data_IF_615069479973
#
_entry.id   IF_615069479973
#
_cell.length_a   1.000
_cell.length_b   1.000
_cell.length_c   1.000
_cell.angle_alpha   90.00
_cell.angle_beta   90.00
_cell.angle_gamma   90.00
#
_symmetry.space_group_name_H-M   'P 1'
#
loop_
_entity.id
_entity.type
_entity.pdbx_description
1 polymer ?
#
# COMPACT_ATOMS: atom_id res chain seq x y z
N UNK A 1 -8.10 13.52 -81.41
CA UNK A 1 -6.61 12.96 -81.76
C UNK A 1 -5.90 12.48 -80.71
N UNK A 2 -5.71 11.42 -80.04
CA UNK A 2 -3.90 11.82 -79.29
C UNK A 2 -3.50 12.42 -78.06
N UNK A 3 -3.21 12.20 -76.66
CA UNK A 3 -2.27 11.21 -76.63
C UNK A 3 -2.59 11.45 -74.41
N UNK A 4 -2.20 10.07 -74.09
CA UNK A 4 -2.28 10.20 -72.88
C UNK A 4 -1.26 10.67 -72.00
N UNK A 5 -1.39 10.78 -70.88
CA UNK A 5 -0.11 10.95 -69.30
C UNK A 5 -0.79 10.39 -68.36
N UNK A 6 -0.72 9.51 -67.91
CA UNK A 6 -0.77 8.89 -67.09
C UNK A 6 0.76 9.04 -66.22
N UNK A 7 0.82 9.67 -64.98
CA UNK A 7 1.91 10.23 -64.28
C UNK A 7 1.90 11.02 -63.37
N UNK A 8 2.15 10.23 -61.95
CA UNK A 8 2.14 10.89 -60.50
C UNK A 8 1.33 10.59 -59.57
N UNK A 9 0.46 9.66 -59.54
CA UNK A 9 -0.23 9.33 -58.06
C UNK A 9 0.20 8.13 -57.84
N UNK A 10 1.36 8.24 -57.46
CA UNK A 10 2.64 7.06 -56.74
C UNK A 10 3.33 7.55 -55.66
N UNK A 11 3.53 9.18 -55.13
CA UNK A 11 4.18 9.43 -54.70
C UNK A 11 4.21 10.30 -53.30
N UNK A 12 3.07 9.78 -53.18
CA UNK A 12 2.22 10.33 -51.81
C UNK A 12 1.60 9.27 -50.96
N UNK A 13 2.05 8.65 -50.74
CA UNK A 13 1.80 7.38 -49.63
C UNK A 13 3.10 7.47 -49.04
N UNK A 14 4.30 7.21 -48.94
CA UNK A 14 5.66 7.26 -48.07
C UNK A 14 5.60 8.33 -47.22
N UNK A 15 5.48 9.76 -47.73
CA UNK A 15 5.56 10.59 -46.60
C UNK A 15 4.53 10.66 -45.29
N UNK A 16 3.29 9.85 -45.43
CA UNK A 16 2.45 9.42 -44.48
C UNK A 16 2.66 9.12 -43.44
N UNK A 17 3.45 7.98 -43.37
CA UNK A 17 4.28 7.07 -42.68
C UNK A 17 5.47 7.17 -42.12
N UNK A 18 6.08 8.14 -42.40
CA UNK A 18 7.36 9.09 -41.85
C UNK A 18 7.40 9.82 -40.86
N UNK A 19 5.63 10.61 -41.01
CA UNK A 19 5.35 11.61 -39.91
C UNK A 19 4.83 12.29 -39.19
N UNK A 20 4.27 10.62 -38.66
CA UNK A 20 3.53 10.34 -37.01
C UNK A 20 4.47 9.34 -36.74
N UNK A 21 5.34 8.44 -37.23
CA UNK A 21 6.42 7.77 -36.23
C UNK A 21 6.71 8.60 -35.02
N UNK A 22 6.71 9.83 -35.42
CA UNK A 22 7.28 10.67 -34.33
C UNK A 22 6.80 11.30 -33.14
N UNK A 23 5.27 10.87 -33.21
CA UNK A 23 4.29 11.10 -31.90
C UNK A 23 3.89 10.01 -31.68
N UNK A 24 4.81 9.08 -31.92
CA UNK A 24 4.61 8.07 -30.54
C UNK A 24 6.18 8.28 -29.42
N UNK A 25 6.40 9.45 -29.24
CA UNK A 25 6.94 10.16 -27.67
C UNK A 25 6.02 8.35 -26.96
N UNK A 26 6.17 7.93 -26.87
CA UNK A 26 5.60 6.99 -25.47
C UNK A 26 6.33 7.72 -24.35
N UNK A 27 5.37 8.70 -23.75
CA UNK A 27 5.56 9.03 -22.68
C UNK A 27 5.47 7.15 -21.84
N UNK A 28 6.95 6.84 -22.27
CA UNK A 28 7.77 6.88 -21.36
C UNK A 28 8.16 8.12 -20.17
N UNK A 29 7.16 8.27 -19.29
CA UNK A 29 7.03 8.28 -18.16
C UNK A 29 8.12 7.71 -17.56
N UNK A 30 9.44 7.83 -17.27
CA UNK A 30 10.49 7.61 -16.96
C UNK A 30 10.34 7.06 -15.31
N UNK A 31 9.11 6.49 -15.15
CA UNK A 31 9.07 5.91 -13.51
C UNK A 31 10.64 6.00 -13.56
N UNK A 32 11.32 6.79 -12.80
CA UNK A 32 12.47 6.64 -12.08
C UNK A 32 11.89 6.04 -11.04
N UNK A 33 11.75 4.90 -10.82
CA UNK A 33 11.26 3.56 -9.61
C UNK A 33 12.26 4.05 -8.53
N UNK A 34 12.34 5.18 -8.34
CA UNK A 34 13.46 5.32 -6.62
C UNK A 34 12.20 5.07 -5.70
N UNK A 35 12.75 4.17 -5.18
CA UNK A 35 11.97 3.45 -4.39
C UNK A 35 12.87 4.00 -2.38
N UNK A 36 11.70 4.21 -2.04
CA UNK A 36 12.16 4.49 -0.59
C UNK A 36 11.47 3.82 0.52
N UNK A 37 12.15 3.38 1.63
CA UNK A 37 11.92 2.31 2.65
C UNK A 37 11.28 3.48 3.96
N UNK A 38 9.84 3.16 4.14
CA UNK A 38 9.78 4.29 5.36
C UNK A 38 10.55 3.61 6.63
N UNK A 39 10.86 5.17 7.58
CA UNK A 39 11.16 4.70 8.54
C UNK A 39 10.49 4.18 9.79
N UNK A 40 9.10 4.61 9.51
CA UNK A 40 7.92 4.33 10.31
C UNK A 40 6.89 4.42 9.35
N UNK A 41 6.01 3.28 9.61
CA UNK A 41 4.34 2.71 9.03
C UNK A 41 3.60 2.11 10.18
N UNK A 42 2.99 3.28 10.41
CA UNK A 42 1.76 2.74 10.95
C UNK A 42 0.82 2.58 10.41
N UNK A 43 -0.02 1.44 11.63
CA UNK A 43 -1.59 1.04 11.20
C UNK A 43 -2.22 0.67 12.22
N UNK A 44 -3.46 1.49 11.88
CA UNK A 44 -4.57 1.55 13.50
C UNK A 44 -5.19 0.02 13.16
N UNK A 45 -5.22 -1.41 13.94
CA UNK A 45 -5.96 -2.00 13.81
C UNK A 45 -6.95 -2.10 14.97
N UNK A 46 -8.50 -2.36 14.76
CA UNK A 46 -9.77 -2.52 15.35
C UNK A 46 -10.44 -4.02 15.41
N UNK A 47 -9.92 -4.57 14.86
CA UNK A 47 -10.55 -6.03 14.96
C UNK A 47 -9.60 -7.06 14.34
N UNK A 48 -9.17 -8.46 15.03
CA UNK A 48 -8.47 -9.38 14.66
C UNK A 48 -10.17 -10.74 14.75
N UNK A 49 -10.01 -11.60 14.49
CA UNK A 49 -10.96 -12.79 14.20
C UNK A 49 -10.55 -13.64 13.43
N UNK A 50 -10.39 -15.11 14.06
CA UNK A 50 -9.94 -16.68 13.26
C UNK A 50 -11.26 -17.60 13.04
N UNK A 51 -10.81 -17.97 11.67
CA UNK A 51 -12.23 -18.83 11.39
C UNK A 51 -12.16 -20.47 12.06
N UNK A 52 -12.63 -20.49 13.04
CA UNK A 52 -12.78 -21.89 13.40
C UNK A 52 -13.60 -23.30 12.56
N UNK A 53 -13.64 -22.68 11.16
CA UNK A 53 -13.99 -24.11 10.41
C UNK A 53 -15.39 -23.67 10.24
N UNK A 54 -16.16 -22.96 11.17
CA UNK A 54 -17.77 -23.06 10.92
C UNK A 54 -18.04 -21.61 10.97
N UNK A 55 -17.02 -20.32 11.44
CA UNK A 55 -17.90 -18.90 11.84
C UNK A 55 -15.77 -18.94 12.54
N UNK A 56 -16.16 -16.82 12.14
CA UNK A 56 -15.07 -16.02 12.67
C UNK A 56 -15.74 -16.03 13.91
N UNK A 57 -14.73 -16.21 15.07
CA UNK A 57 -14.60 -16.35 16.12
C UNK A 57 -13.62 -15.02 16.28
N UNK A 58 -14.15 -13.45 17.14
CA UNK A 58 -13.67 -12.52 17.19
C UNK A 58 -12.72 -13.15 18.35
N UNK A 59 -11.33 -12.81 18.43
CA UNK A 59 -10.03 -12.79 19.09
C UNK A 59 -9.73 -11.57 20.22
N UNK A 60 -10.27 -10.51 19.59
CA UNK A 60 -9.79 -8.91 19.97
C UNK A 60 -10.46 -8.10 18.80
N UNK A 61 -10.88 -7.27 19.80
CA UNK A 61 -11.42 -6.30 19.28
C UNK A 61 -11.28 -4.98 20.35
N UNK A 62 -10.65 -3.50 19.56
CA UNK A 62 -10.04 -2.33 19.77
C UNK A 62 -9.39 -1.50 19.16
N UNK A 63 -8.67 -0.55 19.70
CA UNK A 63 -7.82 -0.06 18.88
C UNK A 63 -6.39 0.92 19.09
N UNK A 64 -5.80 -0.32 18.69
CA UNK A 64 -4.38 -0.09 18.79
C UNK A 64 -3.38 0.35 17.52
N UNK A 65 -2.54 1.29 17.52
CA UNK A 65 -1.73 1.40 16.77
C UNK A 65 0.18 0.39 16.55
N UNK A 66 0.13 0.15 15.91
CA UNK A 66 1.16 -0.49 15.46
C UNK A 66 1.98 0.24 14.24
N UNK A 67 3.35 0.26 15.01
CA UNK A 67 4.38 0.32 13.68
C UNK A 67 5.28 -0.65 12.99
N UNK A 68 4.83 -0.76 11.71
CA UNK A 68 5.37 -2.14 10.95
C UNK A 68 6.77 -2.14 10.88
N UNK A 69 7.34 -0.90 10.96
CA UNK A 69 8.70 -1.19 11.15
C UNK A 69 9.10 -1.52 12.05
N UNK A 70 8.92 -2.03 13.19
CA UNK A 70 9.44 -2.27 13.92
C UNK A 70 8.80 -3.83 15.12
N UNK A 71 7.16 -3.64 14.30
CA UNK A 71 6.51 -4.99 14.23
C UNK A 71 5.61 -4.44 15.85
N UNK A 72 4.97 -4.94 16.55
CA UNK A 72 4.12 -4.74 17.63
C UNK A 72 3.37 -6.18 18.05
N UNK A 73 2.74 -5.93 19.11
CA UNK A 73 1.90 -6.51 19.85
C UNK A 73 0.28 -5.97 20.03
N UNK A 74 -0.80 -6.71 20.41
CA UNK A 74 -1.94 -6.16 20.60
C UNK A 74 -2.16 -5.82 22.06
N UNK A 75 -2.25 -5.41 22.83
CA UNK A 75 -2.88 -5.12 24.70
C UNK A 75 -3.98 -5.52 25.13
N UNK A 76 -4.09 -6.62 24.79
CA UNK A 76 -5.03 -7.36 26.00
C UNK A 76 -5.48 -8.91 24.92
N UNK A 77 -4.89 -8.86 23.87
CA UNK A 77 -4.74 -10.33 22.98
C UNK A 77 -4.41 -11.49 23.89
N UNK A 78 -3.37 -11.30 25.01
CA UNK A 78 -3.15 -12.72 26.12
C UNK A 78 -4.73 -12.96 26.76
N UNK A 79 -4.20 -14.69 26.55
CA UNK A 79 -4.97 -15.06 27.82
C UNK A 79 -6.55 -15.68 26.95
N UNK A 80 -7.03 -15.01 25.57
CA UNK A 80 -8.21 -14.90 24.88
C UNK A 80 -8.69 -17.04 25.07
N UNK A 81 -9.68 -17.36 25.93
CA UNK A 81 -10.50 -18.24 25.66
C UNK A 81 -11.10 -18.40 24.56
N UNK A 82 -10.76 -19.77 23.66
CA UNK A 82 -11.52 -19.70 22.71
C UNK A 82 -12.21 -20.90 22.51
N UNK A 83 -13.34 -21.00 21.70
CA UNK A 83 -14.04 -22.43 21.35
C UNK A 83 -13.27 -23.34 20.71
N UNK A 84 -13.84 -24.70 21.18
CA UNK A 84 -12.96 -26.13 20.49
C UNK A 84 -13.07 -25.75 18.95
N UNK A 85 -12.12 -26.02 18.55
CA UNK A 85 -12.59 -26.24 17.53
C UNK A 85 -10.81 -26.46 16.11
N UNK A 86 -10.93 -26.14 14.86
CA UNK A 86 -9.80 -26.19 14.28
C UNK A 86 -9.57 -24.54 13.89
N UNK A 87 -8.70 -23.84 14.20
CA UNK A 87 -8.22 -22.45 13.10
C UNK A 87 -7.57 -22.43 12.55
N UNK A 88 -7.78 -22.35 11.11
CA UNK A 88 -6.98 -22.34 9.68
C UNK A 88 -6.79 -20.98 9.12
N UNK A 89 -7.78 -20.13 9.40
CA UNK A 89 -7.91 -18.96 8.47
C UNK A 89 -7.75 -17.56 9.64
N UNK A 90 -7.22 -16.65 9.53
CA UNK A 90 -7.48 -15.19 10.54
C UNK A 90 -7.65 -13.83 9.76
N UNK A 91 -8.53 -12.84 9.76
CA UNK A 91 -8.57 -12.17 8.86
C UNK A 91 -8.42 -10.64 9.95
N UNK A 92 -7.84 -9.21 9.60
CA UNK A 92 -7.49 -8.38 10.46
C UNK A 92 -8.67 -7.45 9.83
N UNK A 93 -9.52 -6.28 10.99
CA UNK A 93 -9.91 -5.16 10.41
C UNK A 93 -9.04 -4.07 11.07
N UNK A 94 -8.41 -3.16 10.10
CA UNK A 94 -7.75 -1.92 10.23
C UNK A 94 -8.22 -0.61 9.87
N UNK A 95 -8.11 0.45 10.02
CA UNK A 95 -8.45 1.91 9.54
C UNK A 95 -7.68 1.63 8.06
N UNK A 96 -8.63 2.61 7.32
CA UNK A 96 -7.88 3.24 6.21
C UNK A 96 -6.92 4.41 6.12
N UNK A 97 -6.02 4.64 6.97
CA UNK A 97 -5.33 5.97 7.42
C UNK A 97 -3.83 5.45 8.10
N UNK A 98 -3.43 5.60 7.50
CA UNK A 98 -1.80 5.10 7.58
C UNK A 98 -0.48 6.03 7.51
N UNK A 99 -0.57 6.41 8.68
CA UNK A 99 0.72 7.57 9.45
C UNK A 99 1.61 6.77 8.95
N UNK A 100 2.62 7.36 7.79
CA UNK A 100 4.05 7.21 7.42
C UNK A 100 4.82 8.58 7.46
N UNK A 101 6.11 7.71 8.02
CA UNK A 101 7.42 8.91 8.15
C UNK A 101 8.67 8.20 7.13
N UNK A 102 9.04 8.80 6.59
CA UNK A 102 10.67 8.42 5.87
C UNK A 102 11.13 9.39 4.50
N UNK A 103 12.06 8.51 4.07
CA UNK A 103 12.64 9.77 3.21
C UNK A 103 12.99 8.42 1.80
N UNK A 104 13.45 9.15 0.72
CA UNK A 104 13.86 8.92 -0.79
C UNK A 104 14.77 9.57 -0.88
N UNK A 105 15.62 8.80 -1.66
CA UNK A 105 17.12 9.52 -2.05
C UNK A 105 16.57 9.93 -4.05
N UNK A 106 16.40 10.44 -4.21
CA UNK A 106 16.04 10.16 -6.25
C UNK A 106 17.72 12.05 -6.37
N UNK A 107 18.22 10.93 -7.42
CA UNK A 107 19.66 11.57 -8.15
C UNK A 107 20.64 12.28 -7.00
N UNK A 108 20.66 11.60 -5.48
CA UNK A 108 21.48 11.64 -4.45
C UNK A 108 20.76 12.81 -3.90
N UNK A 109 19.52 13.40 -3.82
CA UNK A 109 18.67 14.70 -3.11
C UNK A 109 18.00 13.64 -2.18
N UNK A 110 18.13 13.65 -0.63
CA UNK A 110 17.31 12.69 0.53
C UNK A 110 16.00 13.91 0.11
N UNK A 111 14.89 13.13 0.28
CA UNK A 111 13.83 13.80 0.06
C UNK A 111 12.83 13.22 1.65
N UNK A 112 12.19 14.03 2.10
CA UNK A 112 11.90 13.37 3.53
C UNK A 112 10.09 14.17 3.50
N UNK A 113 9.28 12.69 4.20
CA UNK A 113 7.61 13.09 4.27
C UNK A 113 7.65 14.75 5.27
N UNK A 114 6.76 15.15 5.01
CA UNK A 114 6.13 16.00 5.96
C UNK A 114 5.10 16.36 6.62
N UNK A 115 4.59 16.97 7.64
CA UNK A 115 3.09 16.81 8.30
C UNK A 115 2.80 18.09 7.28
N UNK A 116 2.82 18.53 5.91
CA UNK A 116 2.22 19.85 5.14
C UNK A 116 1.07 19.25 4.71
N UNK A 117 0.27 19.97 4.61
CA UNK A 117 -1.34 19.87 3.77
C UNK A 117 -0.75 19.35 2.26
N UNK A 118 -2.18 18.05 2.20
CA UNK A 118 -1.65 17.36 1.04
C UNK A 118 -1.37 18.43 -0.16
N UNK A 119 -0.51 17.40 -0.91
CA UNK A 119 0.14 17.91 -2.38
C UNK A 119 -1.28 18.40 -3.43
N UNK A 120 -1.35 19.49 -3.55
CA UNK A 120 -2.50 19.82 -4.26
C UNK A 120 -4.01 19.97 -3.92
N UNK A 121 -3.80 20.12 -3.00
CA UNK A 121 -5.21 19.87 -1.66
C UNK A 121 -5.65 18.52 -1.60
N UNK A 122 -5.16 17.52 -2.00
CA UNK A 122 -5.82 15.75 -2.12
C UNK A 122 -5.33 15.23 -0.85
N UNK A 123 -6.37 15.70 0.17
CA UNK A 123 -5.98 14.68 1.75
C UNK A 123 -5.73 13.20 1.47
N UNK A 124 -5.07 13.08 2.34
CA UNK A 124 -4.26 11.82 1.97
C UNK A 124 -4.17 10.91 0.90
N UNK A 125 -3.28 11.42 -0.10
CA UNK A 125 -3.48 10.43 -1.58
C UNK A 125 -1.90 11.19 -1.69
N UNK A 126 -1.18 12.53 -1.22
CA UNK A 126 -0.75 12.84 -1.61
C UNK A 126 0.34 14.12 -0.39
N UNK A 127 1.77 13.79 -0.03
CA UNK A 127 2.04 14.24 0.87
C UNK A 127 3.68 15.05 0.37
N UNK A 128 3.27 16.17 0.21
CA UNK A 128 4.48 17.32 0.08
C UNK A 128 5.94 16.71 0.77
N UNK A 129 6.94 16.69 -0.22
CA UNK A 129 8.34 16.84 0.56
C UNK A 129 9.33 17.51 0.77
N UNK A 130 10.06 17.75 1.24
CA UNK A 130 11.29 18.75 1.95
C UNK A 130 12.40 18.28 1.79
N UNK A 131 13.86 18.61 1.31
CA UNK A 131 14.78 18.70 1.43
C UNK A 131 15.42 18.64 2.52
N UNK A 132 14.90 19.57 3.62
CA UNK A 132 15.29 19.80 4.93
C UNK A 132 15.06 18.31 6.27
N UNK A 133 16.09 17.74 6.56
CA UNK A 133 16.18 16.62 7.02
C UNK A 133 15.26 17.20 8.39
N UNK A 134 15.83 17.89 9.01
CA UNK A 134 14.92 18.51 10.35
C UNK A 134 13.37 18.57 10.46
N UNK A 135 12.82 18.88 9.33
CA UNK A 135 11.55 19.15 8.97
C UNK A 135 10.76 17.62 8.90
N UNK A 136 11.40 16.49 8.92
CA UNK A 136 10.86 14.97 8.87
C UNK A 136 9.24 15.06 9.45
N UNK A 137 8.27 14.60 9.10
CA UNK A 137 7.28 14.27 9.82
C UNK A 137 6.62 13.49 9.17
N UNK A 138 5.17 13.00 10.16
CA UNK A 138 4.31 11.67 9.29
C UNK A 138 3.57 12.28 8.64
N UNK A 139 3.01 11.79 7.75
CA UNK A 139 1.84 12.04 6.51
C UNK A 139 1.01 10.63 6.67
N UNK A 140 -0.47 11.22 6.70
CA UNK A 140 -1.28 10.01 6.72
C UNK A 140 -2.11 9.87 5.25
N UNK A 141 -1.70 8.70 5.34
CA UNK A 141 -1.93 8.37 4.00
C UNK A 141 -3.30 7.57 3.32
N UNK A 142 -4.14 7.07 2.82
CA UNK A 142 -5.32 6.06 2.69
C UNK A 142 -5.47 5.77 1.12
N UNK A 143 -5.65 4.74 0.93
CA UNK A 143 -5.95 3.70 -0.38
C UNK A 143 -7.79 4.04 -0.35
N UNK A 144 -7.69 5.13 -1.65
CA UNK A 144 -9.27 5.18 -2.43
C UNK A 144 -10.09 3.73 -2.27
N UNK A 145 -9.22 2.65 -2.99
CA UNK A 145 -9.91 1.57 -3.55
C UNK A 145 -10.32 0.60 -2.04
N UNK A 146 -10.11 1.38 -0.84
CA UNK A 146 -10.66 0.75 0.61
C UNK A 146 -11.63 1.65 0.89
N UNK A 147 -12.55 2.58 0.65
CA UNK A 147 -13.04 3.78 0.78
C UNK A 147 -12.57 5.17 1.08
N UNK A 148 -12.95 5.85 2.42
CA UNK A 148 -12.85 7.19 2.21
C UNK A 148 -11.89 6.87 3.60
N UNK A 149 -11.01 8.11 3.54
CA UNK A 149 -10.19 7.81 5.03
C UNK A 149 -10.76 7.96 6.37
N UNK A 150 -10.10 6.96 7.20
CA UNK A 150 -10.82 6.47 8.09
C UNK A 150 -11.47 5.69 8.28
N UNK A 151 -12.09 5.14 7.29
CA UNK A 151 -13.03 3.90 6.76
C UNK A 151 -12.25 2.59 7.39
N UNK A 152 -12.71 1.69 7.84
CA UNK A 152 -12.33 0.31 8.46
C UNK A 152 -12.51 -0.29 6.91
N UNK A 153 -11.56 -1.42 6.77
CA UNK A 153 -11.14 -1.67 5.85
C UNK A 153 -10.68 -3.48 6.27
N UNK A 154 -11.48 -4.78 6.30
CA UNK A 154 -10.94 -5.94 6.60
C UNK A 154 -10.32 -6.28 5.24
N UNK A 155 -8.98 -6.85 5.81
CA UNK A 155 -8.18 -7.41 4.88
C UNK A 155 -8.13 -9.07 4.99
N UNK A 156 -7.95 -9.59 3.29
CA UNK A 156 -8.10 -10.83 3.03
C UNK A 156 -7.63 -11.75 4.14
N UNK A 157 -8.46 -12.83 3.73
CA UNK A 157 -8.29 -14.14 4.96
C UNK A 157 -6.50 -14.44 4.90
N UNK A 158 -6.43 -14.59 5.71
CA UNK A 158 -4.60 -14.97 5.87
C UNK A 158 -4.56 -16.61 6.22
N UNK A 159 -4.22 -17.75 5.64
CA UNK A 159 -4.09 -19.12 6.29
C UNK A 159 -3.28 -19.05 7.53
N UNK A 160 -3.57 -20.06 8.32
CA UNK A 160 -3.15 -20.32 9.40
C UNK A 160 -2.28 -21.81 9.21
N UNK A 161 -0.61 -21.59 9.37
CA UNK A 161 0.16 -22.66 8.75
C UNK A 161 1.42 -23.17 9.96
N UNK A 162 0.50 -23.81 10.77
CA UNK A 162 -0.09 -25.03 10.52
C UNK A 162 -1.45 -24.64 11.42
N UNK A 163 -2.85 -25.16 11.10
CA UNK A 163 -3.77 -24.55 11.47
C UNK A 163 -3.52 -24.97 12.81
N UNK A 164 -4.19 -24.29 14.37
CA UNK A 164 -4.22 -24.33 15.38
C UNK A 164 -5.39 -25.28 15.98
N UNK A 165 -5.49 -25.87 16.69
CA UNK A 165 -6.24 -27.00 17.31
C UNK A 165 -6.93 -26.45 18.95
N UNK A 166 -8.10 -25.61 19.10
CA UNK A 166 -8.30 -25.76 20.36
C UNK A 166 -9.05 -26.70 21.75
N UNK A 167 -8.36 -27.21 21.87
CA UNK A 167 -9.65 -27.87 22.52
C UNK A 167 -10.09 -27.43 24.09
N UNK A 168 -11.20 -28.09 24.82
CA UNK A 168 -11.70 -27.20 25.76
C UNK A 168 -11.18 -27.40 26.72
N UNK A 169 -10.94 -26.12 27.53
CA UNK A 169 -10.56 -25.47 28.91
C UNK A 169 -8.96 -24.76 28.34
N UNK A 170 -8.55 -24.52 26.91
CA UNK A 170 -7.24 -24.36 27.39
C UNK A 170 -6.93 -22.79 26.41
N UNK A 171 -6.44 -21.94 27.14
CA UNK A 171 -5.80 -20.28 27.13
C UNK A 171 -5.30 -20.51 25.72
N UNK A 172 -5.19 -19.57 25.17
CA UNK A 172 -4.46 -19.98 23.79
C UNK A 172 -3.64 -18.45 23.60
N UNK A 173 -2.55 -17.72 23.45
CA UNK A 173 -2.01 -16.77 23.38
C UNK A 173 -1.49 -16.65 21.95
N UNK A 174 -2.27 -15.57 20.80
CA UNK A 174 -1.46 -15.69 19.78
C UNK A 174 -0.34 -14.30 19.82
N UNK A 175 0.54 -14.86 19.66
CA UNK A 175 1.49 -13.55 19.15
C UNK A 175 1.44 -13.11 17.44
N UNK A 176 0.18 -12.27 17.22
CA UNK A 176 0.39 -11.59 15.70
C UNK A 176 1.62 -10.67 15.42
N UNK A 177 2.31 -11.03 14.14
CA UNK A 177 3.39 -9.88 13.77
C UNK A 177 3.03 -9.58 12.43
N UNK A 178 3.21 -8.24 12.31
CA UNK A 178 2.61 -7.89 10.11
C UNK A 178 4.26 -7.57 9.73
N UNK A 179 4.08 -8.46 8.91
CA UNK A 179 5.31 -7.83 7.92
C UNK A 179 4.86 -6.73 6.42
N UNK A 180 5.41 -5.61 6.49
CA UNK A 180 5.21 -4.99 4.67
C UNK A 180 6.03 -5.29 4.29
N UNK A 181 5.37 -5.30 2.85
CA UNK A 181 6.54 -5.11 1.51
C UNK A 181 5.48 -3.49 1.06
N UNK A 182 6.13 -2.64 1.32
CA UNK A 182 5.15 -1.16 0.56
C UNK A 182 6.45 -0.65 0.43
N UNK A 183 6.37 -0.36 -0.84
CA UNK A 183 7.50 0.90 -1.71
C UNK A 183 6.99 2.47 -1.69
N UNK A 184 7.83 3.45 -1.29
CA UNK A 184 7.05 4.76 -1.24
C UNK A 184 7.87 5.01 -2.78
N UNK A 185 6.83 5.19 -3.00
CA UNK A 185 7.18 5.66 -5.07
C UNK A 185 6.70 7.63 -5.06
N UNK A 186 7.65 7.90 -5.58
CA UNK A 186 8.12 9.05 -6.29
C UNK A 186 7.36 9.49 -7.60
N UNK A 187 6.70 10.44 -7.37
CA UNK A 187 5.58 11.06 -9.07
C UNK A 187 6.31 11.86 -9.79
N UNK A 188 6.64 11.66 -11.08
CA UNK A 188 7.62 13.30 -11.21
C UNK A 188 6.23 13.70 -12.22
N UNK A 189 5.70 14.96 -11.38
CA UNK A 189 5.45 16.26 -11.75
C UNK A 189 5.82 17.41 -10.44
N UNK A 190 6.35 17.07 -9.40
CA UNK A 190 6.05 17.27 -7.97
C UNK A 190 6.97 16.78 -6.99
N UNK A 191 7.16 17.34 -6.16
CA UNK A 191 8.16 16.80 -4.91
C UNK A 191 7.18 16.32 -3.84
N UNK A 192 6.25 15.13 -4.53
CA UNK A 192 5.19 14.42 -3.58
C UNK A 192 5.53 12.89 -3.57
N UNK A 193 5.08 12.48 -2.69
CA UNK A 193 5.28 11.00 -2.44
C UNK A 193 3.48 10.33 -2.20
N UNK A 194 3.57 9.16 -2.50
CA UNK A 194 2.44 8.31 -2.90
C UNK A 194 2.93 6.84 -1.99
N UNK A 195 1.80 6.11 -1.86
CA UNK A 195 1.77 4.78 -1.10
C UNK A 195 1.05 3.83 -2.10
N UNK A 196 1.44 2.74 -2.32
CA UNK A 196 0.95 1.62 -2.80
C UNK A 196 0.27 1.09 -1.48
N UNK A 197 -0.75 0.26 -1.82
CA UNK A 197 -1.70 -0.57 -0.75
C UNK A 197 -0.86 -1.29 -0.34
N UNK A 198 -0.59 -1.75 1.16
CA UNK A 198 0.35 -2.57 1.70
C UNK A 198 -0.22 -3.76 1.32
N UNK A 199 0.74 -4.55 1.51
CA UNK A 199 0.30 -6.21 1.55
C UNK A 199 0.96 -6.27 3.06
N UNK A 200 0.22 -7.05 3.24
CA UNK A 200 -0.02 -7.52 5.11
C UNK A 200 -0.06 -8.86 5.44
N UNK A 201 0.96 -9.29 5.02
CA UNK A 201 1.11 -10.45 5.51
C UNK A 201 1.23 -10.94 7.20
N UNK A 202 0.51 -11.68 7.45
CA UNK A 202 0.10 -11.91 8.98
C UNK A 202 1.14 -12.94 9.29
N UNK A 203 2.20 -13.34 9.99
CA UNK A 203 2.84 -14.42 10.35
C UNK A 203 2.70 -14.70 12.20
N UNK A 204 2.25 -15.77 12.09
CA UNK A 204 1.92 -16.66 13.39
C UNK A 204 3.41 -17.38 13.82
N UNK A 205 4.19 -17.50 15.28
CA UNK A 205 4.82 -17.86 15.73
C UNK A 205 4.80 -19.59 15.30
#
# INVERSE_FOLDING_TARGET
MKRASCLGLRFLIILSFVFTLLIQSSEEWANADTSGTPTSFKVTVTKVEMHNGTSYVEIWSGTSEIDLSTGGTFDGIDNITLPAGTYSLIRVTIKNAFPVKGNITDLGTPYYTTAATAAGGTTGLASAATTTAGDVAYYTFYNPLWGALDDSKTLDEQAINPSVVVVFGVSWIPTLRFTLTNKLNFITLGTYFTISAPDVTIIMP
#
